data_IF_265627138902
#
_entry.id   IF_265627138902
#
_cell.length_a   1.000
_cell.length_b   1.000
_cell.length_c   1.000
_cell.angle_alpha   90.00
_cell.angle_beta   90.00
_cell.angle_gamma   90.00
#
_symmetry.space_group_name_H-M   'P 1'
#
loop_
_entity.id
_entity.type
_entity.pdbx_description
1 polymer ?
#
# COMPACT_ATOMS: atom_id res chain seq x y z
N UNK A 1 8.93 -19.20 -0.08
CA UNK A 1 7.91 -18.81 0.35
C UNK A 1 6.97 -18.05 -0.52
N UNK A 2 5.58 -18.49 -0.63
CA UNK A 2 4.34 -18.18 -1.99
C UNK A 2 4.40 -16.80 -2.02
N UNK A 3 4.75 -15.81 -0.32
CA UNK A 3 4.02 -14.66 -0.45
C UNK A 3 5.01 -13.65 -1.17
N UNK A 4 6.59 -14.23 -0.86
CA UNK A 4 7.43 -13.48 -1.68
C UNK A 4 7.40 -13.70 -2.78
N UNK A 5 7.00 -14.96 -3.29
CA UNK A 5 7.38 -15.16 -5.16
C UNK A 5 5.91 -14.29 -5.43
N UNK A 6 5.00 -14.01 -5.57
CA UNK A 6 3.95 -13.74 -5.55
C UNK A 6 4.22 -11.78 -5.69
N UNK A 7 4.66 -11.18 -4.22
CA UNK A 7 5.66 -10.21 -4.40
C UNK A 7 6.54 -10.17 -5.53
N UNK A 8 7.31 -10.78 -5.77
CA UNK A 8 8.28 -10.46 -6.79
C UNK A 8 7.92 -10.54 -7.84
N UNK A 9 6.68 -11.36 -8.37
CA UNK A 9 5.83 -11.18 -9.57
C UNK A 9 5.82 -9.80 -9.73
N UNK A 10 5.11 -9.56 -9.05
CA UNK A 10 4.26 -8.03 -8.74
C UNK A 10 5.57 -6.73 -8.87
N UNK A 11 6.72 -7.17 -8.40
CA UNK A 11 7.94 -6.00 -8.59
C UNK A 11 8.61 -6.17 -9.87
N UNK A 12 8.84 -7.65 -10.73
CA UNK A 12 9.45 -7.46 -11.88
C UNK A 12 9.02 -6.83 -12.91
N UNK A 13 7.58 -6.13 -13.53
CA UNK A 13 7.42 -5.19 -14.05
C UNK A 13 7.89 -4.13 -13.94
N UNK A 14 7.93 -3.83 -12.43
CA UNK A 14 8.58 -2.42 -12.38
C UNK A 14 10.05 -2.24 -12.64
N UNK A 15 10.91 -3.25 -12.23
CA UNK A 15 12.26 -3.67 -12.74
C UNK A 15 12.49 -3.78 -14.20
N UNK A 16 11.67 -4.19 -14.63
CA UNK A 16 11.61 -4.08 -16.39
C UNK A 16 11.52 -2.94 -17.00
N UNK A 17 10.31 -2.03 -16.52
CA UNK A 17 10.49 -0.59 -16.92
C UNK A 17 11.60 0.12 -16.96
N UNK A 18 11.90 0.23 -15.77
CA UNK A 18 13.03 1.22 -15.18
C UNK A 18 14.35 0.55 -16.19
N UNK A 19 14.93 -0.37 -16.87
CA UNK A 19 15.78 -1.34 -17.24
C UNK A 19 16.08 -0.60 -19.04
N UNK A 20 14.71 -0.79 -19.01
CA UNK A 20 14.23 -0.60 -20.13
C UNK A 20 14.26 1.24 -20.65
N UNK A 21 13.44 2.16 -20.02
CA UNK A 21 13.39 3.38 -19.72
C UNK A 21 15.37 4.43 -19.33
N UNK A 22 16.46 2.74 -18.73
CA UNK A 22 17.62 3.52 -18.54
C UNK A 22 18.57 3.21 -19.71
N UNK A 23 18.15 1.66 -20.23
CA UNK A 23 18.73 1.49 -21.96
C UNK A 23 18.14 2.53 -22.86
N UNK A 24 17.09 3.70 -22.38
CA UNK A 24 16.84 4.69 -23.72
C UNK A 24 17.44 5.91 -23.40
N UNK A 25 18.54 6.13 -22.66
CA UNK A 25 18.72 6.96 -21.87
C UNK A 25 17.89 7.92 -20.95
N UNK A 26 17.00 8.03 -20.62
CA UNK A 26 16.18 8.40 -19.43
C UNK A 26 17.04 8.74 -18.13
N UNK A 27 17.47 9.75 -17.40
CA UNK A 27 17.81 9.65 -16.19
C UNK A 27 17.09 9.36 -14.66
N UNK A 28 17.62 8.95 -14.17
CA UNK A 28 16.85 8.37 -12.48
C UNK A 28 15.76 9.07 -12.21
N UNK A 29 16.04 10.39 -12.21
CA UNK A 29 15.01 11.08 -11.62
C UNK A 29 13.66 11.09 -12.75
N UNK A 30 13.86 11.10 -13.84
CA UNK A 30 12.76 10.85 -15.00
C UNK A 30 11.94 9.63 -14.87
N UNK A 31 12.70 8.76 -14.74
CA UNK A 31 12.40 7.02 -14.76
C UNK A 31 11.56 6.99 -13.53
N UNK A 32 11.99 7.29 -12.18
CA UNK A 32 11.45 7.13 -10.63
C UNK A 32 10.12 7.65 -10.17
N UNK A 33 10.27 9.03 -11.47
CA UNK A 33 8.09 9.89 -11.65
C UNK A 33 8.13 9.24 -12.25
N UNK A 34 8.06 8.21 -13.49
CA UNK A 34 7.22 7.82 -14.62
C UNK A 34 6.97 6.65 -13.69
N UNK A 35 7.81 5.62 -13.31
CA UNK A 35 7.50 4.68 -12.24
C UNK A 35 6.57 4.47 -11.20
N UNK A 36 6.46 6.11 -10.31
CA UNK A 36 5.53 6.16 -9.53
C UNK A 36 4.17 6.57 -9.97
N UNK A 37 3.88 6.92 -11.06
CA UNK A 37 2.88 7.17 -11.64
C UNK A 37 2.26 5.87 -12.08
N UNK A 38 3.13 5.17 -12.89
CA UNK A 38 2.48 3.48 -13.19
C UNK A 38 2.37 2.87 -12.22
N UNK A 39 3.23 2.80 -11.30
CA UNK A 39 2.67 1.92 -9.94
C UNK A 39 1.77 2.78 -9.14
N UNK A 40 1.41 3.72 -8.44
CA UNK A 40 0.56 4.74 -8.20
C UNK A 40 -0.97 3.90 -8.62
N UNK A 41 -1.07 4.51 -9.57
CA UNK A 41 -2.39 4.44 -10.78
C UNK A 41 -2.57 2.54 -10.83
N UNK A 42 -2.34 1.92 -11.21
CA UNK A 42 -2.26 0.73 -11.57
C UNK A 42 -2.47 -0.28 -9.66
N UNK A 43 -1.56 0.56 -8.61
CA UNK A 43 -2.22 -0.01 -7.10
C UNK A 43 -3.25 0.98 -6.47
N UNK A 44 -3.96 1.65 -7.27
CA UNK A 44 -4.58 2.77 -6.81
C UNK A 44 -5.72 1.81 -7.29
N UNK A 45 -5.99 1.98 -8.51
CA UNK A 45 -7.29 0.79 -9.07
C UNK A 45 -7.29 -0.22 -8.47
N UNK A 46 -6.50 -1.18 -8.04
CA UNK A 46 -6.63 -2.19 -6.83
C UNK A 46 -7.03 -2.23 -5.62
N UNK A 47 -6.85 -1.06 -5.05
CA UNK A 47 -7.35 -0.84 -3.65
C UNK A 47 -8.64 -0.12 -3.91
N UNK A 48 -9.02 0.23 -5.33
CA UNK A 48 -10.64 0.37 -5.38
C UNK A 48 -11.22 -0.38 -5.67
N UNK A 49 -10.73 -1.53 -6.05
CA UNK A 49 -11.41 -2.98 -6.50
C UNK A 49 -11.62 -3.53 -4.81
N UNK A 50 -10.53 -3.79 -4.04
CA UNK A 50 -10.50 -4.45 -2.12
C UNK A 50 -11.82 -3.93 -1.86
N UNK A 51 -11.58 -2.64 -1.51
CA UNK A 51 -12.41 -1.59 -0.75
C UNK A 51 -13.74 -1.27 -1.70
N UNK A 52 -14.16 -1.84 -3.09
CA UNK A 52 -15.86 -1.70 -3.42
C UNK A 52 -16.64 -2.12 -2.41
N UNK A 53 -17.53 -1.43 -2.18
CA UNK A 53 -18.82 -1.40 -1.50
C UNK A 53 -18.28 -1.23 0.36
N UNK A 54 -17.45 -0.83 0.41
CA UNK A 54 -17.04 -0.06 1.99
C UNK A 54 -17.89 1.26 2.20
N UNK A 55 -18.69 0.88 3.34
CA UNK A 55 -19.21 1.85 3.74
C UNK A 55 -19.54 2.91 4.93
N UNK A 56 -19.28 3.86 5.50
CA UNK A 56 -19.55 4.30 7.24
C UNK A 56 -20.94 3.51 7.28
N UNK A 57 -22.36 3.38 7.11
CA UNK A 57 -23.06 2.47 7.39
C UNK A 57 -23.16 0.42 7.16
N UNK A 58 -22.40 0.26 6.58
CA UNK A 58 -21.95 -0.86 6.38
C UNK A 58 -20.93 -1.35 8.14
N UNK A 59 -19.93 -0.53 7.86
CA UNK A 59 -18.96 -0.41 9.19
C UNK A 59 -18.96 -0.49 10.62
N UNK A 60 -20.77 1.02 10.94
CA UNK A 60 -21.30 1.06 11.82
C UNK A 60 -22.42 0.19 12.52
N UNK A 61 -22.61 -0.93 11.04
CA UNK A 61 -23.82 -2.16 11.74
C UNK A 61 -23.27 -2.94 12.00
N UNK A 62 -21.83 -3.39 12.43
CA UNK A 62 -20.20 -4.01 12.90
C UNK A 62 -20.43 -3.65 14.63
N UNK A 63 -19.83 -4.78 15.13
CA UNK A 63 -19.72 -4.90 16.52
C UNK A 63 -18.47 -4.59 17.01
N UNK A 64 -17.52 -4.19 17.70
CA UNK A 64 -16.11 -4.13 17.72
C UNK A 64 -15.58 -5.88 17.08
N UNK A 65 -15.92 -6.69 17.64
CA UNK A 65 -15.55 -7.68 16.60
C UNK A 65 -15.64 -8.18 15.48
N UNK A 66 -16.93 -7.66 14.99
CA UNK A 66 -17.02 -7.80 13.88
C UNK A 66 -16.06 -6.79 13.04
N UNK A 67 -16.50 -5.61 13.39
CA UNK A 67 -15.18 -4.83 12.44
C UNK A 67 -13.41 -4.88 12.56
N UNK A 68 -12.90 -6.06 13.45
CA UNK A 68 -11.91 -6.40 13.56
C UNK A 68 -11.70 -7.53 12.42
N UNK A 69 -12.57 -7.93 12.25
CA UNK A 69 -13.23 -9.32 11.64
C UNK A 69 -12.84 -9.13 9.86
N UNK A 70 -13.25 -8.02 10.04
CA UNK A 70 -13.83 -7.54 8.73
C UNK A 70 -12.19 -6.38 8.14
N UNK A 71 -12.05 -6.08 9.02
CA UNK A 71 -10.18 -5.52 8.60
C UNK A 71 -9.27 -6.54 8.43
N UNK A 72 -9.35 -7.48 8.90
CA UNK A 72 -8.34 -8.82 9.35
C UNK A 72 -8.35 -9.12 7.85
N UNK A 73 -9.67 -9.36 7.22
CA UNK A 73 -10.26 -10.04 5.80
C UNK A 73 -9.58 -9.42 4.87
N UNK A 74 -9.55 -7.89 5.10
CA UNK A 74 -8.91 -6.91 4.09
C UNK A 74 -7.49 -7.48 3.94
N UNK A 75 -6.92 -7.15 5.38
CA UNK A 75 -5.65 -7.03 5.66
C UNK A 75 -5.12 -8.60 4.83
N UNK A 76 -5.48 -9.78 5.26
CA UNK A 76 -5.31 -10.84 4.33
C UNK A 76 -4.99 -11.02 2.78
N UNK A 77 -5.74 -10.14 2.14
CA UNK A 77 -5.63 -9.82 0.65
C UNK A 77 -4.31 -9.47 0.21
N UNK A 78 -3.67 -9.01 0.73
CA UNK A 78 -2.44 -7.84 0.88
C UNK A 78 -1.15 -8.86 1.25
N UNK A 79 -0.73 -9.98 0.71
CA UNK A 79 0.40 -11.00 1.04
C UNK A 79 1.42 -10.31 0.63
N UNK A 80 1.65 -9.04 0.66
CA UNK A 80 3.36 -8.23 0.56
C UNK A 80 3.67 -7.61 1.50
N UNK A 81 2.79 -7.53 2.92
CA UNK A 81 2.63 -6.95 4.09
C UNK A 81 2.25 -8.05 5.12
N UNK A 82 3.06 -7.51 6.51
CA UNK A 82 2.41 -8.22 8.16
C UNK A 82 1.52 -7.09 8.89
N UNK A 83 0.32 -7.17 8.60
CA UNK A 83 -0.76 -6.02 9.42
C UNK A 83 -1.16 -6.65 10.30
N UNK A 84 -1.27 -5.52 11.22
CA UNK A 84 -2.16 -6.05 12.20
C UNK A 84 -3.48 -4.89 12.92
N UNK A 85 -4.49 -5.37 13.33
CA UNK A 85 -5.35 -4.20 13.61
C UNK A 85 -4.95 -3.45 14.90
N UNK A 86 -5.15 -2.23 14.97
CA UNK A 86 -4.79 -1.81 15.83
C UNK A 86 -5.79 -0.65 16.75
N UNK A 87 -6.39 -0.99 18.35
CA UNK A 87 -7.18 0.04 18.70
C UNK A 87 -7.15 1.53 18.03
N UNK A 88 -7.53 2.56 17.50
CA UNK A 88 -7.45 4.24 17.96
C UNK A 88 -9.04 4.28 18.07
N UNK A 89 -8.67 5.26 18.94
CA UNK A 89 -9.89 6.21 19.41
C UNK A 89 -10.47 7.43 18.55
N UNK A 90 -9.32 7.99 18.32
CA UNK A 90 -9.03 9.13 17.30
C UNK A 90 -9.91 8.21 15.81
N UNK A 91 -9.44 8.12 15.07
CA UNK A 91 -10.50 7.51 13.88
C UNK A 91 -10.77 6.23 13.96
N UNK A 92 -11.87 6.27 12.75
CA UNK A 92 -12.83 4.98 12.30
C UNK A 92 -11.68 3.78 12.41
N UNK A 93 -11.05 3.57 12.09
CA UNK A 93 -10.13 2.18 11.89
C UNK A 93 -8.91 2.53 11.74
N UNK A 94 -7.72 1.55 12.21
CA UNK A 94 -6.29 1.54 12.28
C UNK A 94 -5.86 0.47 12.60
N UNK A 95 -4.76 0.04 11.40
CA UNK A 95 -3.95 -0.90 11.72
C UNK A 95 -2.38 -0.31 11.39
N UNK A 96 -1.67 -1.42 11.71
CA UNK A 96 0.11 -1.09 11.33
C UNK A 96 0.58 -2.49 10.75
N UNK A 97 1.51 -1.72 9.88
CA UNK A 97 2.32 -2.59 9.39
C UNK A 97 3.86 -3.12 9.95
N UNK A 98 4.11 -3.85 10.24
CA UNK A 98 5.36 -4.51 10.93
C UNK A 98 6.88 -5.18 9.86
N UNK A 99 5.99 -5.38 8.74
CA UNK A 99 6.90 -6.20 7.63
C UNK A 99 6.33 -5.34 6.08
N UNK A 100 7.26 -5.04 5.56
CA UNK A 100 6.81 -4.84 4.13
C UNK A 100 7.63 -5.61 2.91
N UNK A 101 6.90 -6.68 2.59
CA UNK A 101 8.12 -7.53 1.40
C UNK A 101 8.83 -6.78 0.08
N UNK A 102 7.77 -5.77 -0.43
CA UNK A 102 8.45 -4.79 -1.05
C UNK A 102 9.73 -4.20 -0.59
N UNK A 103 9.89 -3.58 0.80
CA UNK A 103 10.79 -2.78 1.30
C UNK A 103 12.01 -3.79 1.24
N UNK A 104 11.44 -4.76 2.28
CA UNK A 104 12.63 -6.01 1.94
C UNK A 104 13.21 -6.19 1.10
N UNK A 105 12.88 -6.71 0.04
CA UNK A 105 13.02 -6.74 -1.40
C UNK A 105 13.44 -6.31 -2.24
N UNK A 106 13.77 -4.68 -2.32
CA UNK A 106 13.90 -3.90 -2.79
C UNK A 106 14.86 -3.00 -2.45
N UNK A 107 15.68 -3.18 -0.87
CA UNK A 107 16.92 -3.52 -0.08
C UNK A 107 17.42 -4.21 -0.31
N UNK A 108 17.14 -5.79 -0.29
CA UNK A 108 18.11 -6.95 -1.15
C UNK A 108 18.68 -6.55 -2.45
N UNK A 109 17.96 -5.71 -3.39
CA UNK A 109 18.57 -5.48 -4.56
C UNK A 109 19.41 -4.14 -4.53
N UNK A 110 19.91 -3.86 -3.68
CA UNK A 110 20.32 -2.73 -3.48
C UNK A 110 19.82 -1.27 -4.22
N UNK A 111 18.32 -1.22 -3.97
CA UNK A 111 17.32 -0.34 -4.83
C UNK A 111 16.60 0.52 -3.89
N UNK A 112 16.37 0.37 -2.45
CA UNK A 112 15.68 0.66 -1.49
C UNK A 112 14.71 2.28 -1.93
N UNK A 113 15.23 3.04 -3.03
CA UNK A 113 14.18 3.64 -3.57
C UNK A 113 12.91 3.87 -4.13
N UNK A 114 12.71 2.42 -4.64
CA UNK A 114 11.68 1.68 -5.08
C UNK A 114 11.04 1.16 -4.14
N UNK A 115 11.09 1.19 -3.10
CA UNK A 115 9.93 0.49 -2.12
C UNK A 115 8.79 1.64 -1.84
N UNK A 116 9.31 3.21 -2.22
CA UNK A 116 8.42 4.38 -1.93
C UNK A 116 7.13 4.56 -3.16
N UNK A 117 7.42 3.60 -4.39
CA UNK A 117 6.81 3.66 -5.48
C UNK A 117 5.44 3.10 -5.04
N UNK A 118 5.56 1.68 -4.09
CA UNK A 118 4.07 1.28 -4.08
C UNK A 118 3.27 1.42 -2.75
N UNK A 119 4.55 2.78 -2.14
CA UNK A 119 3.63 3.64 -1.04
C UNK A 119 2.27 4.77 -1.92
N UNK A 120 2.90 4.69 -3.17
CA UNK A 120 2.42 5.37 -3.54
C UNK A 120 0.67 5.04 -4.45
N UNK A 121 0.09 3.94 -3.94
CA UNK A 121 -0.91 3.40 -4.42
C UNK A 121 -1.62 3.95 -3.75
N UNK A 122 -1.71 4.12 -2.10
CA UNK A 122 -2.15 4.36 -1.42
C UNK A 122 -2.05 5.81 -1.25
N UNK A 123 -1.42 6.76 -1.53
CA UNK A 123 -1.54 8.44 -2.14
C UNK A 123 -2.75 8.62 -2.83
N UNK A 124 -2.55 8.32 -4.16
CA UNK A 124 -3.35 8.10 -5.49
C UNK A 124 -4.51 7.76 -5.13
N UNK A 125 -4.95 6.37 -4.42
CA UNK A 125 -6.17 5.91 -4.27
C UNK A 125 -7.05 7.15 -3.25
N UNK A 126 -6.62 6.93 -1.71
CA UNK A 126 -7.03 8.25 -0.49
C UNK A 126 -7.11 9.66 -1.07
N UNK A 127 -6.05 10.44 -2.06
CA UNK A 127 -6.62 11.46 -2.37
C UNK A 127 -7.70 11.79 -3.27
N UNK A 128 -8.54 10.52 -4.09
CA UNK A 128 -9.37 10.93 -4.97
C UNK A 128 -10.80 11.07 -4.29
N UNK A 129 -11.47 12.07 -4.43
CA UNK A 129 -12.76 12.03 -3.85
C UNK A 129 -13.80 10.78 -3.53
N UNK A 130 -13.77 10.41 -4.47
CA UNK A 130 -14.54 8.71 -4.49
C UNK A 130 -14.24 7.76 -3.68
N UNK A 131 -12.74 7.96 -2.90
CA UNK A 131 -12.69 7.27 -1.90
C UNK A 131 -13.26 6.82 -0.98
N UNK A 132 -14.15 5.96 -0.25
CA UNK A 132 -15.11 6.04 0.73
C UNK A 132 -14.13 5.94 1.98
N UNK A 133 -12.67 6.35 1.89
CA UNK A 133 -11.91 6.44 3.36
C UNK A 133 -11.29 7.73 2.83
N UNK A 134 -10.50 8.38 3.81
CA UNK A 134 -9.44 9.04 4.30
C UNK A 134 -8.51 9.03 4.72
N UNK A 135 -6.87 8.62 4.48
CA UNK A 135 -6.17 7.93 5.28
C UNK A 135 -5.21 8.82 5.56
N UNK A 136 -4.73 9.03 6.94
CA UNK A 136 -3.67 9.63 7.35
C UNK A 136 -2.44 8.81 7.85
N UNK A 137 -1.13 8.94 7.18
CA UNK A 137 0.18 7.64 7.72
C UNK A 137 0.90 9.13 8.06
N UNK A 138 1.53 8.66 9.05
CA UNK A 138 3.06 9.23 9.51
C UNK A 138 3.76 8.99 9.29
N UNK A 139 3.79 7.49 9.38
CA UNK A 139 4.99 6.54 9.61
C UNK A 139 5.13 5.54 8.49
N UNK A 140 6.57 5.39 7.60
CA UNK A 140 6.15 4.33 6.35
C UNK A 140 7.80 3.30 6.83
N UNK A 141 7.77 2.24 6.85
CA UNK A 141 8.60 1.07 6.39
C UNK A 141 9.51 1.75 5.24
N UNK A 142 9.34 2.09 3.95
CA UNK A 142 9.48 2.33 3.00
C UNK A 142 10.61 3.89 2.97
N UNK A 143 10.20 4.26 4.39
CA UNK A 143 11.01 5.47 4.74
C UNK A 143 12.34 5.29 6.12
N UNK A 144 12.12 4.20 6.52
CA UNK A 144 13.22 3.43 7.22
C UNK A 144 12.49 3.71 8.66
N UNK A 145 10.88 3.92 9.16
CA UNK A 145 10.15 3.91 10.14
C UNK A 145 10.41 2.10 10.91
N UNK A 146 10.02 1.80 12.15
CA UNK A 146 9.75 0.71 12.43
C UNK A 146 8.44 0.21 11.90
N UNK A 147 7.44 0.86 11.76
CA UNK A 147 6.33 0.10 11.15
C UNK A 147 5.67 1.10 10.15
N UNK A 148 4.24 1.09 9.05
CA UNK A 148 3.59 1.44 8.50
C UNK A 148 2.17 2.11 9.16
N UNK A 149 2.35 3.57 9.80
CA UNK A 149 0.96 3.56 10.35
C UNK A 149 -0.26 3.65 9.98
N UNK A 150 -1.54 3.45 9.80
CA UNK A 150 -2.78 3.49 9.08
C UNK A 150 -3.60 3.83 9.79
N UNK A 151 -4.25 5.55 9.78
CA UNK A 151 -5.38 5.97 10.38
C UNK A 151 -6.46 5.96 8.90
N UNK A 152 -7.43 5.92 9.27
CA UNK A 152 -8.74 5.96 8.65
C UNK A 152 -10.00 5.98 8.81
N UNK A 153 -10.67 7.17 8.21
CA UNK A 153 -11.80 7.76 8.50
C UNK A 153 -12.79 7.29 7.31
N UNK A 154 -14.08 7.16 7.17
CA UNK A 154 -14.81 7.11 6.64
C UNK A 154 -15.65 9.00 6.15
N UNK A 155 -14.95 9.01 4.96
CA UNK A 155 -14.99 9.82 3.70
C UNK A 155 -16.47 10.82 4.01
#
# INVERSE_FOLDING_TARGET
DRREELTRAQLRPVLLLDAALAARGHDSAARLELLRAVVGESGAAFLGHELRGWTRARFQALDPAGREGVLRDLLARFFNMHAHPVADEAHDLGFDVGACLFAQLTQRLGRPELATLFCAADEVFFARPESPLRLERTETLAEGHSRCAFRLDFA
#
